data_IF_940974929249
#
_entry.id   IF_940974929249
#
_cell.length_a   1.000
_cell.length_b   1.000
_cell.length_c   1.000
_cell.angle_alpha   90.00
_cell.angle_beta   90.00
_cell.angle_gamma   90.00
#
_symmetry.space_group_name_H-M   'P 1'
#
loop_
_entity.id
_entity.type
_entity.pdbx_description
1 polymer ?
#
# COMPACT_ATOMS: atom_id res chain seq x y z
N UNK A 1 -35.70 19.81 -17.85
CA UNK A 1 -34.81 19.55 -18.85
C UNK A 1 -33.82 19.51 -18.81
N UNK A 2 -33.29 18.02 -18.85
CA UNK A 2 -31.85 17.79 -18.63
C UNK A 2 -30.47 18.48 -19.07
N UNK A 3 -30.07 19.12 -19.09
CA UNK A 3 -29.18 20.32 -19.58
C UNK A 3 -27.52 19.65 -19.47
N UNK A 4 -27.48 18.66 -20.71
CA UNK A 4 -25.89 18.57 -20.81
C UNK A 4 -25.50 19.61 -20.87
N UNK A 5 -24.19 19.59 -20.24
CA UNK A 5 -23.32 20.90 -20.53
C UNK A 5 -22.32 20.60 -21.55
N UNK A 6 -22.37 20.68 -22.81
CA UNK A 6 -22.10 20.33 -23.42
C UNK A 6 -21.14 21.81 -24.21
N UNK A 7 -20.17 22.43 -24.49
CA UNK A 7 -19.81 23.25 -25.28
C UNK A 7 -20.58 23.64 -26.86
N UNK A 8 -20.87 24.88 -27.28
CA UNK A 8 -21.60 24.75 -28.39
C UNK A 8 -21.15 23.46 -29.86
N UNK A 9 -19.80 23.23 -29.34
CA UNK A 9 -19.50 22.04 -30.88
C UNK A 9 -19.45 20.82 -30.45
N UNK A 10 -19.89 20.41 -29.02
CA UNK A 10 -20.08 19.36 -28.77
C UNK A 10 -21.21 18.41 -29.29
N UNK A 11 -21.74 18.00 -30.03
CA UNK A 11 -22.51 17.02 -30.24
C UNK A 11 -23.18 16.19 -29.27
N UNK A 12 -24.20 16.14 -28.65
CA UNK A 12 -25.23 15.31 -27.23
C UNK A 12 -24.18 14.16 -26.68
N UNK A 13 -24.44 13.06 -28.01
CA UNK A 13 -23.54 11.93 -28.11
C UNK A 13 -22.05 12.37 -28.29
N UNK A 14 -21.74 12.81 -28.26
CA UNK A 14 -20.36 13.07 -27.45
C UNK A 14 -19.61 13.39 -26.22
N UNK A 15 -20.42 14.48 -25.63
CA UNK A 15 -20.82 14.80 -24.70
C UNK A 15 -21.27 13.47 -23.54
N UNK A 16 -22.07 12.75 -24.13
CA UNK A 16 -22.59 11.54 -22.88
C UNK A 16 -21.46 10.00 -23.28
N UNK A 17 -20.81 10.23 -24.29
CA UNK A 17 -19.85 9.08 -24.34
C UNK A 17 -18.89 9.51 -23.13
N UNK A 18 -18.10 10.90 -23.37
CA UNK A 18 -16.99 11.51 -22.63
C UNK A 18 -17.46 10.96 -20.98
N UNK A 19 -18.83 11.14 -20.81
CA UNK A 19 -19.31 10.73 -19.33
C UNK A 19 -19.61 9.62 -18.95
N UNK A 20 -19.94 8.76 -20.48
CA UNK A 20 -19.63 7.22 -20.18
C UNK A 20 -18.23 6.41 -20.15
N UNK A 21 -17.37 6.92 -20.88
CA UNK A 21 -15.90 6.62 -20.53
C UNK A 21 -15.41 7.05 -18.90
N UNK A 22 -15.99 7.89 -18.32
CA UNK A 22 -15.41 8.97 -17.31
C UNK A 22 -16.13 7.91 -15.97
N UNK A 23 -17.18 7.56 -16.06
CA UNK A 23 -17.98 6.85 -15.21
C UNK A 23 -17.52 5.48 -15.40
N UNK A 24 -17.43 4.88 -16.68
CA UNK A 24 -16.50 3.29 -16.51
C UNK A 24 -14.93 3.53 -16.13
N UNK A 25 -14.30 4.56 -16.47
CA UNK A 25 -12.74 4.45 -15.73
C UNK A 25 -12.96 4.38 -13.83
N UNK A 26 -13.85 5.20 -13.53
CA UNK A 26 -14.05 5.49 -11.86
C UNK A 26 -14.60 3.78 -11.42
N UNK A 27 -15.55 3.14 -12.06
CA UNK A 27 -15.68 1.85 -11.34
C UNK A 27 -14.98 0.93 -12.12
N UNK A 28 -14.00 1.25 -13.24
CA UNK A 28 -12.93 0.01 -12.96
C UNK A 28 -11.79 0.27 -11.69
N UNK A 29 -11.22 1.79 -11.59
CA UNK A 29 -11.08 1.74 -10.32
C UNK A 29 -11.14 1.32 -8.64
N UNK A 30 -12.36 2.03 -8.62
CA UNK A 30 -12.72 1.11 -7.55
C UNK A 30 -13.06 -0.63 -7.12
N UNK A 31 -13.24 -1.22 -8.13
CA UNK A 31 -13.17 -2.48 -8.60
C UNK A 31 -11.49 -3.24 -8.46
N UNK A 32 -11.03 -2.34 -9.10
CA UNK A 32 -9.08 -2.29 -8.68
C UNK A 32 -8.68 -2.60 -7.12
N UNK A 33 -9.36 -0.89 -6.63
CA UNK A 33 -9.36 -0.58 -5.13
C UNK A 33 -9.51 -2.09 -4.45
N UNK A 34 -11.25 -2.60 -4.48
CA UNK A 34 -11.31 -3.63 -3.88
C UNK A 34 -10.85 -4.48 -3.86
N UNK A 35 -10.39 -4.98 -4.66
CA UNK A 35 -9.56 -6.33 -5.20
C UNK A 35 -8.18 -6.24 -4.09
N UNK A 36 -7.57 -5.16 -4.72
CA UNK A 36 -6.23 -5.09 -3.75
C UNK A 36 -6.60 -4.80 -2.30
N UNK A 37 -8.08 -3.99 -1.82
CA UNK A 37 -7.91 -4.72 -0.33
C UNK A 37 -8.30 -6.61 0.14
N UNK A 38 -9.16 -6.94 -0.93
CA UNK A 38 -9.60 -8.15 -0.93
C UNK A 38 -8.05 -9.17 -0.78
N UNK A 39 -7.21 -9.02 -1.13
CA UNK A 39 -5.67 -9.54 -1.36
C UNK A 39 -4.91 -9.40 0.03
N UNK A 40 -5.24 -8.55 0.69
CA UNK A 40 -4.27 -8.22 2.53
C UNK A 40 -4.73 -8.22 3.28
N UNK A 41 -4.01 -8.13 3.91
CA UNK A 41 -4.73 -8.29 5.73
C UNK A 41 -5.27 -7.52 6.00
N UNK A 42 -6.26 -7.48 7.15
CA UNK A 42 -6.86 -6.58 7.05
C UNK A 42 -6.77 -5.35 8.20
N UNK A 43 -5.53 -5.20 8.98
CA UNK A 43 -4.73 -4.46 9.39
C UNK A 43 -4.34 -3.66 8.59
N UNK A 44 -3.76 -3.86 7.35
CA UNK A 44 -3.47 -3.16 5.99
C UNK A 44 -4.44 -2.22 5.66
N UNK A 45 -5.64 -3.25 5.56
CA UNK A 45 -6.66 -2.73 4.67
C UNK A 45 -7.76 -1.82 5.43
N UNK A 46 -7.59 -1.60 6.68
CA UNK A 46 -7.91 -0.58 7.44
C UNK A 46 -7.00 0.65 7.28
N UNK A 47 -5.89 0.27 7.50
CA UNK A 47 -5.24 1.82 7.37
C UNK A 47 -5.21 2.50 6.13
N UNK A 48 -5.45 1.47 4.76
CA UNK A 48 -5.47 2.36 3.38
C UNK A 48 -7.18 3.06 3.89
N UNK A 49 -7.89 2.21 4.04
CA UNK A 49 -9.08 2.79 4.06
C UNK A 49 -9.43 4.07 4.95
N UNK A 50 -8.17 4.14 6.57
CA UNK A 50 -7.86 5.02 7.19
C UNK A 50 -7.29 6.63 6.20
N UNK A 51 -6.61 6.57 5.18
CA UNK A 51 -6.33 7.31 4.42
C UNK A 51 -7.18 7.84 3.35
N UNK A 52 -7.90 6.97 3.09
CA UNK A 52 -9.14 7.06 1.84
C UNK A 52 -10.11 8.47 2.69
N UNK A 53 -10.19 8.43 3.69
CA UNK A 53 -11.50 9.04 4.93
C UNK A 53 -10.61 10.53 4.79
N UNK A 54 -9.34 10.87 4.35
CA UNK A 54 -8.75 12.20 4.55
C UNK A 54 -8.94 12.86 2.74
N UNK A 55 -8.93 11.86 2.06
CA UNK A 55 -8.84 11.74 0.38
C UNK A 55 -9.97 11.92 -0.31
N UNK A 56 -9.69 12.87 -1.26
CA UNK A 56 -10.76 13.24 -2.33
C UNK A 56 -11.28 12.00 -3.38
N UNK A 57 -11.78 11.28 -2.83
CA UNK A 57 -12.51 9.95 -3.81
C UNK A 57 -12.44 10.27 -5.14
N UNK A 58 -13.16 10.96 -5.57
CA UNK A 58 -13.29 11.36 -6.69
C UNK A 58 -11.93 11.88 -7.42
N UNK A 59 -10.82 12.26 -6.96
CA UNK A 59 -9.88 13.05 -8.05
C UNK A 59 -8.70 11.66 -7.39
N UNK A 60 -8.72 11.67 -6.17
CA UNK A 60 -7.32 10.99 -5.46
C UNK A 60 -7.38 9.57 -5.33
N UNK A 61 -7.81 8.61 -5.71
CA UNK A 61 -8.68 7.44 -6.04
C UNK A 61 -7.36 6.53 -6.71
N UNK A 62 -7.08 6.84 -8.22
CA UNK A 62 -6.13 6.76 -8.87
C UNK A 62 -5.38 6.82 -8.08
N UNK A 63 -4.54 8.13 -7.48
CA UNK A 63 -3.12 8.03 -7.09
C UNK A 63 -3.08 7.13 -5.93
N UNK A 64 -4.01 6.83 -5.32
CA UNK A 64 -3.77 5.96 -4.11
C UNK A 64 -4.11 4.66 -4.19
N UNK A 65 -4.43 3.90 -5.55
CA UNK A 65 -3.95 2.99 -6.14
C UNK A 65 -2.70 2.74 -7.06
N UNK A 66 -2.03 3.48 -7.44
CA UNK A 66 -0.94 3.84 -7.70
C UNK A 66 -0.07 3.60 -7.10
N UNK A 67 -0.11 4.74 -5.05
CA UNK A 67 1.17 4.51 -4.54
C UNK A 67 0.63 2.75 -4.15
N UNK A 68 -0.35 2.51 -3.72
CA UNK A 68 -0.68 1.08 -2.92
C UNK A 68 0.70 -0.41 -3.62
N UNK A 69 0.16 0.03 -5.10
CA UNK A 69 0.77 -0.94 -6.05
C UNK A 69 2.63 -0.83 -6.11
N UNK A 70 2.96 0.69 -6.12
CA UNK A 70 3.82 1.23 -5.68
C UNK A 70 4.97 0.57 -4.96
N UNK A 71 4.08 0.77 -3.78
CA UNK A 71 4.79 -0.14 -1.84
C UNK A 71 4.89 -1.59 -2.28
N UNK A 72 3.66 -1.96 -2.68
CA UNK A 72 3.89 -3.64 -3.14
C UNK A 72 4.98 -3.90 -3.41
N UNK A 73 5.61 -3.18 -5.33
CA UNK A 73 6.57 -3.50 -5.75
C UNK A 73 7.63 -3.41 -4.71
N UNK A 74 7.91 -2.30 -4.16
CA UNK A 74 9.14 -2.23 -3.46
C UNK A 74 8.97 -2.93 -2.30
N UNK A 75 8.06 -3.54 -2.10
CA UNK A 75 8.54 -4.91 -0.39
C UNK A 75 8.83 -6.21 -1.39
N UNK A 76 8.37 -6.10 -2.70
CA UNK A 76 8.48 -7.50 -3.33
C UNK A 76 10.11 -7.63 -3.58
N UNK A 77 10.51 -6.24 -4.40
CA UNK A 77 12.05 -6.22 -4.50
C UNK A 77 12.91 -6.17 -3.08
N UNK A 78 12.50 -5.48 -2.24
CA UNK A 78 13.20 -5.67 -1.19
C UNK A 78 13.42 -7.37 -0.68
N UNK A 79 12.40 -8.14 -0.57
CA UNK A 79 12.27 -9.65 -0.32
C UNK A 79 13.47 -10.41 -1.19
N UNK A 80 13.35 -10.06 -2.32
CA UNK A 80 14.25 -10.52 -3.71
C UNK A 80 15.64 -10.53 -3.34
N UNK A 81 15.97 -9.06 -3.00
CA UNK A 81 17.53 -8.91 -2.28
C UNK A 81 17.90 -9.65 -0.95
N UNK A 82 17.26 -9.90 -0.63
CA UNK A 82 17.17 -10.60 0.79
C UNK A 82 17.27 -12.40 0.54
N UNK A 83 16.81 -12.66 -0.07
CA UNK A 83 17.04 -14.05 -0.83
C UNK A 83 18.49 -14.25 -1.65
N UNK A 84 18.90 -13.14 -2.05
CA UNK A 84 20.41 -13.26 -2.88
C UNK A 84 21.53 -13.29 -1.79
N UNK A 85 21.53 -13.11 -0.85
CA UNK A 85 22.58 -13.01 0.65
C UNK A 85 23.41 -14.42 0.20
N UNK A 86 24.40 -14.40 -0.07
CA UNK A 86 25.14 -15.96 -0.13
C UNK A 86 25.40 -16.29 1.06
N UNK A 87 24.94 -17.61 1.52
CA UNK A 87 25.58 -18.04 3.57
C UNK A 87 27.11 -17.66 2.91
N UNK A 88 27.24 -16.94 4.34
CA UNK A 88 28.93 -16.41 4.56
C UNK A 88 29.45 -17.91 4.86
N UNK A 89 30.15 -18.04 4.21
CA UNK A 89 31.34 -19.21 4.29
C UNK A 89 31.70 -19.22 5.72
N UNK A 90 31.40 -20.64 5.81
CA UNK A 90 32.09 -20.97 7.77
C UNK A 90 33.50 -20.51 7.54
N UNK A 91 33.77 -20.38 8.43
CA UNK A 91 35.21 -20.38 9.25
C UNK A 91 34.92 -21.59 11.10
N UNK A 92 35.65 -22.05 10.79
CA UNK A 92 36.06 -23.27 11.85
C UNK A 92 36.53 -22.60 13.38
N UNK A 93 36.34 -21.92 14.02
CA UNK A 93 37.08 -22.97 15.62
C UNK A 93 38.13 -21.64 16.21
N UNK A 94 37.90 -21.20 17.06
CA UNK A 94 38.61 -21.18 18.11
C UNK A 94 38.15 -20.75 19.59
N UNK A 95 38.00 -21.28 20.49
CA UNK A 95 37.34 -21.80 21.49
C UNK A 95 38.28 -20.56 22.50
N UNK A 96 36.90 -19.90 23.29
CA UNK A 96 37.41 -19.00 24.52
C UNK A 96 36.00 -19.60 25.61
N UNK A 97 36.44 -19.58 27.17
CA UNK A 97 35.44 -19.90 27.75
C UNK A 97 35.37 -18.99 28.90
N UNK A 98 33.63 -19.00 28.64
CA UNK A 98 33.15 -18.23 30.02
C UNK A 98 33.06 -16.98 30.27
N UNK A 99 31.86 -16.46 30.92
CA UNK A 99 30.65 -17.21 31.87
C UNK A 99 29.68 -16.33 31.45
N UNK A 100 28.10 -17.05 31.21
CA UNK A 100 26.60 -16.26 31.56
C UNK A 100 26.65 -16.04 32.24
N UNK A 101 26.50 -14.32 32.44
CA UNK A 101 25.61 -13.70 33.31
C UNK A 101 23.95 -13.14 33.18
N UNK A 102 23.21 -13.84 34.49
CA UNK A 102 21.87 -14.00 34.49
C UNK A 102 21.70 -12.12 33.85
N UNK A 103 20.67 -11.71 32.88
CA UNK A 103 19.93 -10.74 32.70
C UNK A 103 18.58 -10.54 33.44
N UNK A 104 18.48 -10.23 34.86
CA UNK A 104 17.73 -9.82 35.85
C UNK A 104 17.36 -8.55 36.18
N UNK A 105 18.05 -7.36 35.40
CA UNK A 105 17.88 -6.47 36.68
C UNK A 105 17.46 -5.11 34.93
N UNK A 106 16.75 -5.44 33.89
CA UNK A 106 16.25 -4.80 33.36
C UNK A 106 14.73 -4.61 33.80
N UNK A 107 14.27 -4.77 34.90
CA UNK A 107 12.54 -5.05 35.14
C UNK A 107 12.56 -3.48 35.94
N UNK A 108 13.67 -2.89 36.65
CA UNK A 108 13.46 -1.64 37.76
C UNK A 108 13.78 -0.22 36.87
N UNK A 109 13.74 -0.01 35.69
CA UNK A 109 13.80 1.22 34.83
C UNK A 109 12.32 1.74 34.42
N UNK A 110 11.57 0.95 34.64
CA UNK A 110 9.75 1.36 33.97
C UNK A 110 8.95 1.66 34.94
N UNK A 111 9.14 2.06 36.45
CA UNK A 111 8.48 2.67 37.31
C UNK A 111 8.71 4.16 37.95
N UNK A 112 9.11 4.54 36.81
CA UNK A 112 9.35 6.25 37.09
C UNK A 112 9.51 6.89 36.01
N UNK A 113 8.34 6.97 35.41
CA UNK A 113 7.79 8.10 34.32
C UNK A 113 6.10 7.71 34.13
#
# INVERSE_FOLDING_TARGET
MCEYDGGPDVTRFAALKTKHEELQRRVTLFEEFFHLLSVRSEAESVEIIGRMRTANIETDLEDLVKFIKNADLLVQLASAQSEQTPPASGEPSVDAHLPTMPLDDTSSLLELL
#
